data_IF_650246224672
#
_entry.id   IF_650246224672
#
_cell.length_a   1.000
_cell.length_b   1.000
_cell.length_c   1.000
_cell.angle_alpha   90.00
_cell.angle_beta   90.00
_cell.angle_gamma   90.00
#
_symmetry.space_group_name_H-M   'P 1'
#
loop_
_entity.id
_entity.type
_entity.pdbx_description
1 polymer ?
#
# COMPACT_ATOMS: atom_id res chain seq x y z
N UNK A 1 -47.30 59.37 48.38
CA UNK A 1 -47.64 59.42 47.43
C UNK A 1 -46.58 59.95 47.12
N UNK A 2 -46.08 58.62 45.78
CA UNK A 2 -47.21 58.22 44.78
C UNK A 2 -46.48 56.69 44.80
N UNK A 3 -47.54 55.77 44.97
CA UNK A 3 -46.99 54.20 43.45
C UNK A 3 -47.82 54.76 42.33
N UNK A 4 -46.85 54.20 41.37
CA UNK A 4 -47.06 54.33 39.91
C UNK A 4 -47.74 53.22 39.24
N UNK A 5 -48.61 52.78 39.80
CA UNK A 5 -49.11 51.53 38.62
C UNK A 5 -48.85 51.84 37.03
N UNK A 6 -48.26 50.77 36.34
CA UNK A 6 -48.01 50.47 35.34
C UNK A 6 -49.16 49.57 34.83
N UNK A 7 -50.11 50.11 34.48
CA UNK A 7 -51.16 49.24 33.14
C UNK A 7 -50.53 48.83 32.09
N UNK A 8 -50.36 47.85 31.67
CA UNK A 8 -50.19 46.99 30.59
C UNK A 8 -51.05 46.18 30.24
N UNK A 9 -51.88 45.92 29.56
CA UNK A 9 -53.02 45.44 28.82
C UNK A 9 -52.18 44.93 27.80
N UNK A 10 -51.49 44.00 27.49
CA UNK A 10 -50.83 42.91 26.80
C UNK A 10 -52.26 41.70 26.02
N UNK A 11 -53.06 42.41 25.36
CA UNK A 11 -54.11 41.39 24.49
C UNK A 11 -54.09 40.07 24.28
N UNK A 12 -54.70 39.04 25.88
CA UNK A 12 -55.16 38.09 25.52
C UNK A 12 -55.26 37.72 24.18
N UNK A 13 -54.57 36.78 23.10
CA UNK A 13 -55.34 36.00 22.03
C UNK A 13 -56.32 35.17 22.06
N UNK A 14 -57.61 35.05 22.69
CA UNK A 14 -57.82 33.58 22.22
C UNK A 14 -57.46 32.47 21.36
N UNK A 15 -56.81 31.95 21.18
CA UNK A 15 -56.84 30.57 20.15
C UNK A 15 -57.70 29.70 21.48
N UNK A 16 -58.65 29.26 21.27
CA UNK A 16 -59.37 28.08 21.92
C UNK A 16 -58.85 27.04 20.81
N UNK A 17 -58.25 26.44 21.92
CA UNK A 17 -58.39 24.79 22.20
C UNK A 17 -58.72 24.22 22.58
N UNK A 18 -59.98 24.25 22.73
CA UNK A 18 -60.66 23.12 23.64
C UNK A 18 -60.07 22.09 24.26
N UNK A 19 -59.68 22.44 25.61
CA UNK A 19 -58.94 21.33 26.33
C UNK A 19 -59.90 21.68 27.40
N UNK A 20 -60.60 20.49 28.06
CA UNK A 20 -61.47 20.87 28.82
C UNK A 20 -61.14 20.14 30.04
N UNK A 21 -60.68 21.47 30.53
CA UNK A 21 -59.41 21.31 32.02
C UNK A 21 -60.90 21.38 32.95
N UNK A 22 -61.38 20.27 34.00
CA UNK A 22 -61.91 19.98 34.54
C UNK A 22 -61.74 20.45 36.25
N UNK A 23 -62.39 21.58 35.80
CA UNK A 23 -61.95 22.25 37.50
C UNK A 23 -63.14 21.71 38.74
N UNK A 24 -62.00 20.82 39.22
CA UNK A 24 -62.66 19.61 40.44
C UNK A 24 -63.81 21.02 41.33
N UNK A 25 -63.61 22.08 41.45
CA UNK A 25 -64.41 23.21 41.95
C UNK A 25 -65.93 23.15 41.83
N UNK A 26 -66.30 23.19 40.03
CA UNK A 26 -67.38 23.44 39.57
C UNK A 26 -67.97 21.97 39.07
N UNK A 27 -67.53 20.92 39.72
CA UNK A 27 -68.61 19.42 39.33
C UNK A 27 -69.41 19.39 40.02
N UNK A 28 -70.60 20.05 39.69
CA UNK A 28 -72.20 20.02 40.40
C UNK A 28 -72.44 18.15 41.05
N UNK A 29 -72.20 18.50 42.38
CA UNK A 29 -72.39 16.79 43.23
C UNK A 29 -73.84 16.87 42.90
N UNK A 30 -74.27 15.38 42.28
CA UNK A 30 -75.45 15.00 42.29
C UNK A 30 -75.73 14.60 43.58
N UNK A 31 -77.16 14.73 44.49
CA UNK A 31 -77.13 15.00 45.67
C UNK A 31 -78.00 13.54 45.76
N UNK A 32 -76.91 12.26 45.41
CA UNK A 32 -77.49 10.84 46.44
C UNK A 32 -77.33 11.20 47.41
N UNK A 33 -78.43 10.58 48.01
CA UNK A 33 -78.81 10.70 49.56
C UNK A 33 -77.72 10.58 50.24
N UNK A 34 -77.07 11.26 51.11
CA UNK A 34 -75.41 10.78 51.87
C UNK A 34 -75.99 10.27 53.20
N UNK A 35 -75.53 9.09 53.03
CA UNK A 35 -75.80 8.48 54.43
C UNK A 35 -74.88 9.32 55.48
N UNK A 36 -76.08 10.29 56.25
CA UNK A 36 -75.47 10.95 57.48
C UNK A 36 -74.69 10.16 58.20
N UNK A 37 -73.53 10.10 58.37
CA UNK A 37 -72.69 9.04 58.93
C UNK A 37 -72.02 10.28 59.90
N UNK A 38 -72.85 10.27 61.09
CA UNK A 38 -72.69 10.99 62.26
C UNK A 38 -71.63 10.92 63.34
N UNK A 39 -70.25 11.06 62.90
CA UNK A 39 -69.27 10.99 63.71
C UNK A 39 -69.02 12.20 64.72
N UNK A 40 -68.37 11.38 65.93
CA UNK A 40 -68.67 12.07 67.41
C UNK A 40 -67.62 13.06 66.66
N UNK A 41 -67.29 14.04 67.93
CA UNK A 41 -66.35 15.09 67.37
C UNK A 41 -64.92 14.94 68.30
N UNK A 42 -65.36 13.81 69.15
CA UNK A 42 -63.63 13.23 69.37
C UNK A 42 -62.88 12.31 68.69
N UNK A 43 -64.06 11.21 67.93
CA UNK A 43 -63.46 10.41 66.76
C UNK A 43 -62.88 11.27 65.42
N UNK A 44 -63.58 12.46 64.93
CA UNK A 44 -62.56 13.45 64.21
C UNK A 44 -61.20 13.65 64.84
N UNK A 45 -61.24 14.48 66.17
CA UNK A 45 -60.28 14.63 66.45
C UNK A 45 -59.40 13.58 66.64
N UNK A 46 -59.32 12.56 67.27
CA UNK A 46 -58.54 11.58 67.25
C UNK A 46 -58.27 11.14 65.89
N UNK A 47 -58.96 11.09 64.55
CA UNK A 47 -58.73 10.89 63.59
C UNK A 47 -57.61 11.88 62.56
N UNK A 48 -57.81 13.09 62.85
CA UNK A 48 -56.95 14.56 62.28
C UNK A 48 -55.64 14.31 63.51
N UNK A 49 -55.16 14.01 64.76
CA UNK A 49 -53.95 13.48 65.36
C UNK A 49 -53.55 12.72 64.82
N UNK A 50 -54.01 11.38 64.37
CA UNK A 50 -53.52 10.00 63.97
C UNK A 50 -52.57 10.77 62.34
N UNK A 51 -53.92 11.60 61.58
CA UNK A 51 -53.17 11.76 60.56
C UNK A 51 -52.26 13.18 60.40
N UNK A 52 -51.89 14.23 61.29
CA UNK A 52 -50.79 14.87 61.78
C UNK A 52 -49.49 14.53 62.03
N UNK A 53 -49.90 13.26 62.94
CA UNK A 53 -48.43 12.39 63.76
C UNK A 53 -47.87 11.26 62.06
N UNK A 54 -49.06 11.04 60.95
CA UNK A 54 -48.35 10.25 59.91
C UNK A 54 -47.80 11.05 58.78
N UNK A 55 -48.67 12.80 58.56
CA UNK A 55 -47.76 13.69 57.87
C UNK A 55 -46.58 14.28 58.24
N UNK A 56 -46.17 14.57 59.57
CA UNK A 56 -45.05 14.31 59.92
C UNK A 56 -43.91 13.71 59.74
N UNK A 57 -44.41 11.98 60.02
CA UNK A 57 -43.03 11.05 59.36
C UNK A 57 -42.89 11.22 58.15
N UNK A 58 -44.01 11.23 57.33
CA UNK A 58 -43.56 11.03 55.84
C UNK A 58 -42.49 12.29 55.69
N UNK A 59 -42.98 13.51 56.21
CA UNK A 59 -42.64 14.59 56.05
C UNK A 59 -40.85 14.58 56.57
N UNK A 60 -40.62 13.91 57.66
CA UNK A 60 -39.10 13.13 57.85
C UNK A 60 -38.54 12.21 56.64
N UNK A 61 -39.36 11.49 56.18
CA UNK A 61 -39.04 10.60 55.10
C UNK A 61 -38.37 11.42 53.92
N UNK A 62 -39.40 12.24 53.31
CA UNK A 62 -38.91 12.93 52.79
C UNK A 62 -37.55 13.97 52.33
N UNK A 63 -37.42 14.42 53.82
CA UNK A 63 -36.07 15.01 54.03
C UNK A 63 -34.99 13.92 53.99
N UNK A 64 -35.53 12.88 54.36
CA UNK A 64 -33.55 11.77 54.14
C UNK A 64 -33.95 11.52 52.83
N UNK A 65 -34.62 11.00 51.92
CA UNK A 65 -35.24 10.69 50.56
C UNK A 65 -34.30 12.13 49.60
N UNK A 66 -34.60 12.93 49.87
CA UNK A 66 -34.02 13.90 48.79
C UNK A 66 -32.46 14.53 49.70
N UNK A 67 -31.85 14.08 50.60
CA UNK A 67 -30.19 13.71 51.05
C UNK A 67 -30.04 12.78 50.12
N UNK A 68 -29.98 11.53 49.85
CA UNK A 68 -30.23 10.61 49.23
C UNK A 68 -29.94 10.85 47.91
N UNK A 69 -30.87 11.46 47.27
CA UNK A 69 -31.27 11.71 45.96
C UNK A 69 -30.00 12.71 45.22
N UNK A 70 -29.75 13.95 46.14
CA UNK A 70 -28.53 14.40 45.96
C UNK A 70 -27.36 13.79 45.98
N UNK A 71 -27.27 12.83 46.84
CA UNK A 71 -25.90 12.05 47.32
C UNK A 71 -25.80 10.99 45.95
N UNK A 72 -26.91 10.45 45.48
CA UNK A 72 -26.53 9.53 44.04
C UNK A 72 -26.54 10.52 43.11
N UNK A 73 -27.31 11.29 42.71
CA UNK A 73 -26.74 12.35 41.82
C UNK A 73 -25.23 13.05 41.48
N UNK A 74 -24.79 12.95 42.43
CA UNK A 74 -23.28 13.21 42.09
C UNK A 74 -22.33 11.71 42.46
N UNK A 75 -22.28 10.83 42.73
CA UNK A 75 -22.28 9.60 42.38
C UNK A 75 -22.12 8.96 41.05
N UNK A 76 -23.51 9.35 40.04
CA UNK A 76 -23.69 8.73 38.92
C UNK A 76 -22.89 10.25 38.06
N UNK A 77 -22.91 11.37 38.44
CA UNK A 77 -21.84 12.26 37.90
C UNK A 77 -19.76 11.53 37.67
N UNK A 78 -19.76 11.64 38.92
CA UNK A 78 -18.52 10.49 39.29
C UNK A 78 -18.24 9.59 38.03
N UNK A 79 -19.17 8.63 38.65
CA UNK A 79 -19.37 7.43 37.45
C UNK A 79 -18.69 7.83 35.45
N UNK A 80 -20.01 8.94 35.30
CA UNK A 80 -20.03 9.57 34.03
C UNK A 80 -18.55 9.72 33.68
N UNK A 81 -17.58 10.74 34.84
CA UNK A 81 -16.63 11.10 34.44
C UNK A 81 -15.51 9.81 33.97
N UNK A 82 -15.69 8.86 35.16
CA UNK A 82 -14.89 7.79 34.52
C UNK A 82 -15.08 6.80 33.78
N UNK A 83 -16.23 6.83 33.22
CA UNK A 83 -16.49 5.80 31.89
C UNK A 83 -15.86 6.59 30.74
N UNK A 84 -15.93 8.38 31.03
CA UNK A 84 -15.58 8.57 29.68
C UNK A 84 -13.99 8.85 29.42
N UNK A 85 -13.42 8.45 30.78
CA UNK A 85 -11.84 8.49 30.94
C UNK A 85 -11.67 7.03 30.56
N UNK A 86 -12.36 6.02 30.68
CA UNK A 86 -12.26 4.57 30.32
C UNK A 86 -12.21 4.40 29.22
N UNK A 87 -12.99 5.36 28.41
CA UNK A 87 -13.69 4.95 26.90
C UNK A 87 -12.27 5.66 26.04
N UNK A 88 -11.84 6.84 26.12
CA UNK A 88 -10.66 7.16 25.90
C UNK A 88 -9.18 6.40 25.78
N UNK A 89 -9.51 5.71 26.67
CA UNK A 89 -7.87 4.88 27.07
C UNK A 89 -8.36 3.78 26.27
N UNK A 90 -9.62 3.08 25.97
CA UNK A 90 -9.92 1.98 25.21
C UNK A 90 -9.61 2.56 23.43
N UNK A 91 -9.95 3.62 23.35
CA UNK A 91 -9.96 4.47 21.71
C UNK A 91 -8.26 4.46 21.85
N UNK A 92 -7.26 4.63 22.89
CA UNK A 92 -6.34 4.81 22.87
C UNK A 92 -5.60 3.42 22.12
N UNK A 93 -6.04 2.37 23.01
CA UNK A 93 -5.32 1.22 22.74
C UNK A 93 -5.76 0.47 21.76
N UNK A 94 -6.70 1.16 21.10
CA UNK A 94 -6.93 -0.25 20.15
C UNK A 94 -6.45 0.51 18.42
N UNK A 95 -6.05 2.06 18.69
CA UNK A 95 -4.93 2.54 17.88
C UNK A 95 -3.83 1.86 17.71
N UNK A 96 -3.64 1.50 19.48
CA UNK A 96 -1.46 0.97 18.97
C UNK A 96 -1.81 -0.54 18.69
N UNK A 97 -3.00 -0.89 19.49
CA UNK A 97 -3.43 -2.67 18.51
C UNK A 97 -3.46 -2.87 16.81
N UNK A 98 -4.15 -1.86 16.38
CA UNK A 98 -4.19 -1.30 14.87
C UNK A 98 -2.65 -2.17 14.45
N UNK A 99 -1.81 -0.65 15.18
CA UNK A 99 -0.53 0.00 14.59
C UNK A 99 0.25 -1.29 15.01
N UNK A 100 -0.04 -2.30 15.86
CA UNK A 100 0.43 -3.14 16.09
C UNK A 100 0.67 -4.55 15.33
N UNK A 101 -0.70 -4.86 14.55
CA UNK A 101 -0.72 -5.70 13.78
C UNK A 101 -0.66 -5.26 12.61
N UNK A 102 -0.21 -4.08 12.16
CA UNK A 102 0.56 -3.88 10.90
C UNK A 102 1.99 -3.86 11.03
N UNK A 103 2.43 -3.71 11.85
CA UNK A 103 3.80 -4.26 12.15
C UNK A 103 4.63 -5.46 12.03
N UNK A 104 2.96 -6.23 12.11
CA UNK A 104 3.25 -7.66 12.14
C UNK A 104 3.45 -8.39 11.23
N UNK A 105 2.40 -7.79 10.32
CA UNK A 105 2.74 -7.72 8.97
C UNK A 105 3.94 -7.73 8.03
N UNK A 106 3.85 -6.63 8.37
CA UNK A 106 5.32 -6.17 8.02
C UNK A 106 6.60 -6.64 8.34
N UNK A 107 6.82 -7.31 9.23
CA UNK A 107 7.89 -8.31 9.77
C UNK A 107 7.79 -9.43 8.96
N UNK A 108 6.28 -10.23 8.51
CA UNK A 108 6.08 -11.23 8.07
C UNK A 108 6.92 -10.84 6.97
N UNK A 109 6.27 -10.05 6.19
CA UNK A 109 6.89 -9.53 4.44
C UNK A 109 8.03 -9.46 4.38
N UNK A 110 8.83 -9.30 5.35
CA UNK A 110 10.64 -8.65 5.61
C UNK A 110 11.31 -10.09 5.73
N UNK A 111 10.68 -11.10 6.35
CA UNK A 111 11.47 -12.40 6.87
C UNK A 111 11.34 -12.94 5.35
N UNK A 112 10.10 -13.30 4.72
CA UNK A 112 10.34 -13.81 3.22
C UNK A 112 11.10 -13.25 2.26
N UNK A 113 11.15 -11.74 2.22
CA UNK A 113 12.47 -11.11 1.65
C UNK A 113 13.71 -11.56 2.08
N UNK A 114 13.97 -11.55 3.36
CA UNK A 114 15.13 -12.07 3.76
C UNK A 114 15.92 -13.70 3.22
N UNK A 115 14.56 -14.40 3.69
CA UNK A 115 15.22 -15.86 2.85
C UNK A 115 15.22 -15.90 1.57
N UNK A 116 14.72 -15.24 0.81
CA UNK A 116 14.60 -15.06 -0.55
C UNK A 116 16.26 -15.03 -0.80
N UNK A 117 16.63 -13.53 -0.43
CA UNK A 117 17.74 -12.89 -0.52
C UNK A 117 18.73 -13.58 -0.06
N UNK A 118 18.93 -14.88 1.54
CA UNK A 118 20.31 -15.29 1.50
C UNK A 118 19.85 -16.78 0.63
N UNK A 119 18.83 -17.08 -0.07
CA UNK A 119 18.77 -18.36 -1.46
C UNK A 119 19.36 -17.72 -2.63
N UNK A 120 19.34 -16.52 -2.93
CA UNK A 120 19.96 -15.83 -4.20
C UNK A 120 21.42 -15.49 -3.51
N UNK A 121 21.57 -15.15 -2.34
CA UNK A 121 23.44 -15.10 -1.94
C UNK A 121 23.94 -16.13 -2.33
N UNK A 122 23.62 -17.20 -1.52
CA UNK A 122 24.27 -18.65 -1.53
C UNK A 122 24.52 -18.60 -2.54
N UNK A 123 24.01 -18.54 -3.21
CA UNK A 123 23.92 -19.46 -5.28
C UNK A 123 24.93 -18.26 -5.49
N UNK A 124 25.24 -16.61 -5.51
CA UNK A 124 26.05 -16.02 -5.64
C UNK A 124 27.34 -16.35 -5.36
N UNK A 125 27.70 -16.59 -3.71
CA UNK A 125 29.08 -17.08 -3.37
C UNK A 125 29.72 -18.23 -4.37
N UNK A 126 29.04 -19.36 -4.42
CA UNK A 126 29.35 -20.57 -4.72
C UNK A 126 29.51 -20.24 -6.62
N UNK A 127 28.92 -19.27 -6.81
CA UNK A 127 29.85 -18.61 -8.25
C UNK A 127 30.45 -18.42 -8.07
N UNK A 128 31.05 -17.21 -7.29
CA UNK A 128 32.53 -16.23 -6.71
C UNK A 128 33.62 -17.15 -6.81
N UNK A 129 33.20 -18.33 -5.86
CA UNK A 129 34.30 -19.44 -5.32
C UNK A 129 34.57 -20.32 -6.78
N UNK A 130 33.65 -20.58 -7.68
CA UNK A 130 33.91 -20.93 -8.71
C UNK A 130 34.88 -20.09 -9.69
N UNK A 131 34.29 -18.71 -9.44
CA UNK A 131 35.52 -17.92 -10.61
C UNK A 131 36.58 -17.39 -10.51
N UNK A 132 36.83 -17.44 -8.52
CA UNK A 132 37.98 -17.15 -7.78
C UNK A 132 39.20 -18.38 -8.31
N UNK A 133 38.56 -19.43 -8.07
CA UNK A 133 39.24 -20.70 -8.71
C UNK A 133 39.84 -20.73 -10.00
N UNK A 134 39.05 -20.10 -10.99
CA UNK A 134 39.30 -20.12 -12.33
C UNK A 134 39.94 -19.30 -12.44
N UNK A 135 40.00 -17.87 -11.61
CA UNK A 135 40.91 -16.76 -11.87
C UNK A 135 42.40 -17.35 -10.96
N UNK A 136 42.24 -17.93 -10.03
CA UNK A 136 43.40 -18.05 -9.55
C UNK A 136 44.04 -19.45 -10.37
N UNK A 137 43.95 -20.31 -11.53
CA UNK A 137 44.42 -21.19 -11.88
C UNK A 137 44.86 -20.02 -13.59
N UNK A 138 43.78 -18.98 -13.00
CA UNK A 138 44.62 -18.23 -14.88
C UNK A 138 45.53 -17.02 -14.40
N UNK A 139 46.11 -17.18 -13.07
CA UNK A 139 47.17 -16.81 -12.63
C UNK A 139 48.76 -17.43 -13.03
N UNK A 140 48.60 -18.01 -14.38
CA UNK A 140 49.97 -18.14 -14.91
C UNK A 140 50.30 -17.22 -14.76
N UNK A 141 51.71 -17.72 -14.45
CA UNK A 141 52.75 -16.30 -14.35
C UNK A 141 52.86 -16.92 -15.95
N UNK A 142 52.98 -15.86 -17.05
CA UNK A 142 53.38 -16.21 -17.94
C UNK A 142 54.46 -15.16 -18.13
N UNK A 143 55.73 -15.72 -17.53
CA UNK A 143 56.95 -14.69 -17.63
C UNK A 143 57.22 -14.47 -17.21
N UNK A 144 56.93 -14.00 -15.60
CA UNK A 144 57.70 -13.13 -15.09
C UNK A 144 59.14 -13.03 -14.87
N UNK A 145 59.27 -12.05 -15.89
CA UNK A 145 61.04 -12.19 -15.96
C UNK A 145 61.29 -10.39 -15.11
N UNK A 146 61.92 -10.32 -14.44
CA UNK A 146 62.47 -8.80 -14.23
C UNK A 146 62.94 -8.92 -12.77
N UNK A 147 64.31 -7.90 -12.41
CA UNK A 147 64.86 -7.95 -11.14
C UNK A 147 64.56 -8.04 -10.30
N UNK A 148 63.79 -9.03 -9.94
CA UNK A 148 63.39 -9.33 -8.19
C UNK A 148 62.06 -9.92 -7.98
N UNK A 149 61.87 -10.63 -9.18
CA UNK A 149 61.27 -11.83 -8.91
C UNK A 149 61.53 -13.12 -8.49
N UNK A 150 61.01 -13.58 -7.40
CA UNK A 150 61.48 -15.03 -6.81
C UNK A 150 60.35 -16.00 -7.25
N UNK A 151 61.26 -17.21 -7.78
CA UNK A 151 60.48 -17.92 -8.62
C UNK A 151 59.67 -18.45 -6.90
N UNK A 152 58.51 -18.80 -7.39
CA UNK A 152 57.19 -20.20 -6.32
C UNK A 152 57.50 -21.27 -6.92
N UNK A 153 58.08 -21.88 -6.13
CA UNK A 153 58.39 -23.56 -6.86
C UNK A 153 57.42 -24.68 -6.89
N UNK A 154 56.36 -24.06 -6.52
CA UNK A 154 55.22 -24.93 -6.55
C UNK A 154 53.35 -24.52 -7.83
N UNK A 155 54.25 -23.78 -8.71
CA UNK A 155 53.25 -23.14 -9.41
C UNK A 155 52.52 -24.68 -10.67
N UNK A 156 51.76 -25.03 -10.57
CA UNK A 156 51.01 -26.11 -11.16
C UNK A 156 50.67 -25.50 -12.80
N UNK A 157 51.61 -25.75 -13.94
CA UNK A 157 51.57 -24.97 -15.56
C UNK A 157 50.12 -26.08 -15.43
N UNK A 158 48.80 -25.51 -16.02
CA UNK A 158 47.76 -25.91 -16.83
C UNK A 158 47.69 -25.71 -18.13
N UNK A 159 47.23 -26.80 -19.07
CA UNK A 159 47.35 -26.17 -20.25
C UNK A 159 46.36 -25.17 -20.81
N UNK A 160 46.65 -24.41 -21.03
CA UNK A 160 45.79 -23.12 -21.66
C UNK A 160 44.56 -23.41 -22.21
N UNK A 161 43.59 -22.51 -21.97
CA UNK A 161 42.08 -23.29 -22.26
C UNK A 161 42.27 -22.18 -23.25
N UNK A 162 42.72 -21.22 -23.42
CA UNK A 162 42.72 -20.27 -25.23
C UNK A 162 42.70 -21.07 -26.42
N UNK A 163 41.41 -20.72 -27.04
CA UNK A 163 41.23 -21.10 -28.41
C UNK A 163 42.23 -19.98 -28.94
N UNK A 164 42.93 -20.43 -30.08
CA UNK A 164 44.04 -19.66 -30.63
C UNK A 164 42.91 -19.03 -32.01
N UNK A 165 43.09 -18.30 -31.52
CA UNK A 165 42.17 -17.05 -32.87
C UNK A 165 42.56 -17.60 -34.39
N UNK A 166 41.71 -18.24 -35.03
CA UNK A 166 41.76 -18.50 -36.41
C UNK A 166 42.03 -17.44 -37.34
N UNK A 167 43.50 -17.15 -38.18
CA UNK A 167 43.52 -16.41 -38.49
C UNK A 167 42.45 -15.90 -39.82
N UNK A 168 41.61 -14.53 -39.79
CA UNK A 168 41.30 -14.17 -40.76
C UNK A 168 41.53 -14.62 -42.63
N UNK A 169 41.39 -14.98 -42.59
CA UNK A 169 41.84 -15.03 -44.21
C UNK A 169 41.10 -13.81 -45.29
N UNK A 170 41.73 -12.98 -44.99
CA UNK A 170 41.49 -11.95 -46.24
C UNK A 170 40.99 -12.20 -47.43
N UNK A 171 40.36 -11.64 -47.94
CA UNK A 171 40.22 -11.95 -49.35
C UNK A 171 39.35 -10.94 -50.08
N UNK A 172 39.86 -10.38 -51.15
CA UNK A 172 39.29 -9.47 -52.07
C UNK A 172 37.83 -9.78 -52.57
N UNK A 173 36.49 -8.66 -52.19
CA UNK A 173 35.87 -8.49 -52.86
C UNK A 173 35.99 -8.43 -54.50
N UNK A 174 36.42 -7.89 -55.17
CA UNK A 174 36.25 -7.19 -56.71
C UNK A 174 37.58 -8.51 -57.20
N UNK A 175 38.10 -9.13 -56.95
CA UNK A 175 39.41 -9.56 -57.56
C UNK A 175 39.52 -11.24 -57.44
N UNK A 176 38.53 -11.69 -55.90
CA UNK A 176 38.63 -12.81 -55.14
C UNK A 176 39.96 -13.32 -54.78
N UNK A 177 40.92 -12.61 -55.08
CA UNK A 177 42.36 -13.22 -54.46
C UNK A 177 42.29 -12.93 -52.83
N UNK A 178 43.13 -13.29 -51.98
CA UNK A 178 43.56 -13.33 -50.63
C UNK A 178 44.86 -12.26 -50.64
N UNK A 179 44.84 -11.88 -49.36
CA UNK A 179 46.05 -10.93 -48.75
C UNK A 179 45.39 -9.58 -48.98
N UNK A 180 44.33 -8.94 -49.13
CA UNK A 180 43.99 -7.59 -49.66
C UNK A 180 42.63 -7.45 -49.71
N UNK A 181 42.19 -6.18 -49.65
CA UNK A 181 40.89 -6.06 -49.36
C UNK A 181 40.10 -5.29 -50.77
N UNK A 182 39.20 -5.04 -51.23
CA UNK A 182 38.98 -4.67 -52.47
C UNK A 182 39.09 -3.21 -52.89
N UNK A 183 39.65 -1.89 -51.46
CA UNK A 183 40.24 -0.94 -51.63
C UNK A 183 41.57 -0.48 -52.38
N UNK A 184 42.23 -1.64 -51.76
CA UNK A 184 43.44 -2.02 -51.70
C UNK A 184 43.96 -3.13 -53.47
N UNK A 185 43.10 -2.83 -54.10
CA UNK A 185 43.15 -4.11 -55.20
C UNK A 185 43.52 -3.25 -56.66
N UNK A 186 44.78 -3.86 -56.91
CA UNK A 186 45.42 -3.11 -58.24
C UNK A 186 44.00 -3.34 -59.31
N UNK A 187 43.45 -4.32 -59.37
CA UNK A 187 42.74 -4.28 -60.74
C UNK A 187 41.17 -3.35 -60.64
N UNK A 188 41.01 -2.90 -59.20
CA UNK A 188 39.91 -2.03 -58.99
C UNK A 188 40.93 -0.52 -59.45
N UNK A 189 42.03 -0.41 -58.98
CA UNK A 189 42.74 1.03 -58.75
C UNK A 189 43.42 1.22 -60.38
N UNK A 190 43.17 0.39 -61.17
CA UNK A 190 44.06 0.36 -62.46
C UNK A 190 42.75 0.54 -63.40
N UNK A 191 42.64 1.33 -64.43
CA UNK A 191 42.33 1.28 -65.91
C UNK A 191 42.83 0.46 -66.68
N UNK A 192 44.03 0.50 -67.13
CA UNK A 192 44.81 -0.50 -67.67
C UNK A 192 44.64 -1.71 -68.18
N UNK A 193 44.22 -2.70 -66.23
CA UNK A 193 43.48 -4.04 -66.87
C UNK A 193 42.01 -4.61 -66.97
N UNK A 194 41.94 -4.31 -68.25
CA UNK A 194 40.54 -4.11 -69.00
C UNK A 194 39.30 -4.67 -67.91
N UNK A 195 37.96 -4.02 -67.69
CA UNK A 195 36.48 -4.31 -67.25
C UNK A 195 36.34 -5.46 -68.36
N UNK A 196 36.53 -6.60 -67.38
CA UNK A 196 36.03 -7.87 -68.63
C UNK A 196 34.37 -7.64 -67.71
N UNK A 197 33.84 -7.17 -69.05
CA UNK A 197 32.17 -7.30 -69.05
C UNK A 197 31.93 -8.27 -68.62
N UNK A 198 31.09 -8.29 -67.22
CA UNK A 198 31.00 -9.56 -66.87
C UNK A 198 28.96 -9.29 -67.05
N UNK A 199 28.96 -10.25 -68.37
CA UNK A 199 27.10 -9.90 -68.90
C UNK A 199 26.82 -11.13 -67.24
N UNK A 200 25.78 -10.48 -66.63
CA UNK A 200 24.64 -11.42 -65.78
C UNK A 200 23.81 -12.29 -67.20
N UNK A 201 24.38 -13.86 -66.36
CA UNK A 201 23.17 -15.17 -67.30
C UNK A 201 22.92 -16.15 -66.41
N UNK A 202 22.01 -16.66 -66.54
CA UNK A 202 21.22 -17.54 -65.96
C UNK A 202 22.08 -18.92 -65.22
N UNK A 203 22.02 -19.05 -64.08
CA UNK A 203 23.40 -20.47 -63.94
C UNK A 203 22.71 -21.61 -65.02
N UNK A 204 23.44 -22.47 -65.79
CA UNK A 204 23.23 -23.39 -66.86
C UNK A 204 23.68 -23.16 -68.08
N UNK A 205 23.50 -21.77 -68.78
CA UNK A 205 23.69 -21.57 -70.04
C UNK A 205 25.35 -21.44 -70.04
N UNK A 206 25.87 -22.06 -70.88
CA UNK A 206 27.27 -22.25 -71.51
C UNK A 206 27.35 -21.38 -73.00
N UNK A 207 28.08 -20.59 -72.95
CA UNK A 207 28.10 -19.41 -73.86
C UNK A 207 29.01 -20.06 -75.07
N UNK A 208 28.25 -20.52 -75.92
CA UNK A 208 28.96 -21.32 -77.60
C UNK A 208 29.31 -20.18 -78.69
N UNK A 209 30.54 -19.36 -78.65
CA UNK A 209 31.19 -18.87 -79.55
C UNK A 209 30.09 -17.96 -80.51
N UNK A 210 30.14 -16.75 -80.30
CA UNK A 210 29.94 -15.53 -81.07
C UNK A 210 30.25 -15.42 -82.15
N UNK A 211 29.77 -15.91 -83.27
CA UNK A 211 30.31 -16.18 -84.97
C UNK A 211 30.02 -14.87 -85.28
N UNK A 212 31.01 -13.84 -85.57
CA UNK A 212 30.18 -12.48 -85.88
C UNK A 212 30.99 -12.63 -87.67
N UNK A 213 30.40 -11.67 -88.13
CA UNK A 213 30.36 -11.09 -89.47
C UNK A 213 31.72 -11.00 -90.07
N UNK A 214 32.54 -11.40 -91.05
CA UNK A 214 33.74 -10.89 -91.83
C UNK A 214 34.62 -12.59 -91.65
N UNK A 215 34.45 -13.15 -92.87
CA UNK A 215 35.36 -13.84 -93.78
C UNK A 215 35.13 -14.39 -94.84
N UNK A 216 35.29 -13.82 -96.19
CA UNK A 216 34.54 -13.77 -97.19
C UNK A 216 35.35 -15.05 -97.93
N UNK A 217 34.40 -16.15 -98.38
CA UNK A 217 34.35 -17.30 -99.40
C UNK A 217 34.77 -16.66 -100.97
N UNK A 218 36.02 -17.31 -101.27
CA UNK A 218 36.02 -17.73 -102.89
C UNK A 218 36.29 -18.89 -103.07
N UNK A 219 35.49 -19.22 -104.59
CA UNK A 219 35.68 -20.58 -104.92
C UNK A 219 36.81 -20.54 -105.61
N UNK A 220 37.01 -22.13 -105.22
CA UNK A 220 38.13 -22.04 -106.06
C UNK A 220 37.66 -23.23 -107.66
N UNK A 221 38.40 -22.31 -108.75
CA UNK A 221 38.76 -22.71 -109.74
C UNK A 221 40.24 -23.02 -110.75
#
# INVERSE_FOLDING_TARGET
MVATWSDSDSSSSEEESDEEVAHIAFMAIEDEEEDEVNFSFDELQDAYENLFHEYKDVCLKNKSLKKDDISMSKEIDILKNENSYHKNEIDILNVFLKSSNDFEEENKKLKFEIDALKKTFSKFSNSSDKLDNLLGLQRCVFDKAGLDYEEMKNVKHFKNFFVKKNESKIFCNYCGRFGHVSTSCIYRNNLCYGKTRRIWVPKGTFVTNAQGPKFIWVPKV
#
